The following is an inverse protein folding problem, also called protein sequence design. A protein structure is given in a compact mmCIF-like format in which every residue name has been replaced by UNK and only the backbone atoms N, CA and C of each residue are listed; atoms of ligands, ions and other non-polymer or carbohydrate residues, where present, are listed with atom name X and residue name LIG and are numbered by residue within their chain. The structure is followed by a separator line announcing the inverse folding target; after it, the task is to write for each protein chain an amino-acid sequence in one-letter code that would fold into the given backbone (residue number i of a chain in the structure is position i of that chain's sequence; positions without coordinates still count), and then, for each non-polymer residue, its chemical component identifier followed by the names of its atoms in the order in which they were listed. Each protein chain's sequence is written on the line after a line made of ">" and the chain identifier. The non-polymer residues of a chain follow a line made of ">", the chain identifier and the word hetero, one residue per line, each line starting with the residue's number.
data_IF_062776056517
#
_entry.id   IF_062776056517
#
_cell.length_a   1.000
_cell.length_b   1.000
_cell.length_c   1.000
_cell.angle_alpha   90.00
_cell.angle_beta   90.00
_cell.angle_gamma   90.00
#
_symmetry.space_group_name_H-M   'P 1'
#
loop_
_entity.id
_entity.type
_entity.pdbx_description
1 polymer ?
#
# COMPACT_ATOMS: atom_id res chain seq x y z
N UNK A 1 -22.92 -0.47 -2.27
CA UNK A 1 -22.04 -1.65 -1.65
C UNK A 1 -20.56 -1.10 -1.78
N UNK A 2 -19.97 -1.65 -0.62
CA UNK A 2 -19.07 -0.74 0.24
C UNK A 2 -17.57 -0.58 -1.01
N UNK A 3 -16.99 0.00 -1.45
CA UNK A 3 -15.80 -0.06 -2.39
C UNK A 3 -14.30 -0.04 -1.41
N UNK A 4 -14.18 -1.24 -1.36
CA UNK A 4 -12.50 -1.00 -0.55
C UNK A 4 -11.24 -0.88 -1.49
N UNK A 5 -10.38 0.24 -1.16
CA UNK A 5 -9.21 0.35 -1.84
C UNK A 5 -7.61 -0.32 -0.77
N UNK A 6 -7.10 -0.83 -1.75
CA UNK A 6 -5.26 -0.44 -1.14
C UNK A 6 -4.69 0.03 -1.92
N UNK A 7 -3.70 0.43 -0.77
CA UNK A 7 -2.73 1.07 -1.50
C UNK A 7 -1.40 0.68 -0.51
N UNK A 8 0.05 0.65 -1.36
CA UNK A 8 1.43 0.62 -0.24
C UNK A 8 2.37 1.03 -0.42
N UNK A 9 3.24 1.64 0.14
CA UNK A 9 4.39 2.13 -0.03
C UNK A 9 5.76 2.52 0.95
N UNK A 10 6.79 2.39 0.83
CA UNK A 10 7.75 3.07 1.79
C UNK A 10 7.78 4.50 2.36
N UNK A 11 7.31 5.34 1.92
CA UNK A 11 6.94 6.74 2.63
C UNK A 11 8.36 7.45 3.73
N UNK A 12 9.37 7.16 2.43
CA UNK A 12 10.68 7.58 3.09
C UNK A 12 11.04 8.76 2.92
N UNK A 13 10.87 10.28 3.28
CA UNK A 13 9.89 10.42 4.19
C UNK A 13 8.77 10.72 3.45
N UNK A 14 7.06 10.73 3.68
CA UNK A 14 6.56 10.74 3.12
C UNK A 14 6.12 12.51 2.23
N UNK A 15 5.65 12.65 1.70
CA UNK A 15 5.94 14.03 0.37
C UNK A 15 4.35 14.43 -0.26
N UNK A 16 4.35 15.45 -0.55
CA UNK A 16 3.18 16.20 -1.40
C UNK A 16 2.81 15.13 -2.56
N UNK A 17 3.06 14.32 -3.22
CA UNK A 17 3.16 12.88 -4.12
C UNK A 17 2.26 12.12 -3.48
N UNK A 18 2.83 11.51 -2.13
CA UNK A 18 2.24 10.37 -1.88
C UNK A 18 0.83 10.98 -1.17
N UNK A 19 0.97 11.89 -0.62
CA UNK A 19 -0.94 12.64 -0.17
C UNK A 19 -1.30 13.25 -1.34
N UNK A 20 -0.96 13.06 -2.76
CA UNK A 20 -2.16 13.65 -3.17
C UNK A 20 -2.17 12.51 -3.81
N UNK A 21 -1.89 11.11 -3.77
CA UNK A 21 -2.08 10.01 -4.54
C UNK A 21 -2.77 9.04 -3.42
N UNK A 22 -2.89 9.20 -2.07
CA UNK A 22 -3.75 8.76 -1.12
C UNK A 22 -4.99 9.01 -1.12
N UNK A 23 -4.48 10.85 -1.22
CA UNK A 23 -6.12 11.60 -0.82
C UNK A 23 -7.01 11.38 -2.05
N UNK A 24 -6.28 10.72 -3.64
CA UNK A 24 -7.19 10.61 -4.78
C UNK A 24 -7.49 9.48 -4.53
N UNK A 25 -7.35 8.10 -3.65
CA UNK A 25 -7.51 7.12 -3.37
C UNK A 25 -8.87 7.03 -2.33
N UNK A 26 -8.98 8.05 -1.85
CA UNK A 26 -9.58 8.09 -0.75
C UNK A 26 -11.03 8.49 -1.18
N UNK A 27 -10.96 9.53 -2.33
CA UNK A 27 -12.24 10.21 -2.88
C UNK A 27 -12.42 8.50 -3.83
N UNK A 28 -11.87 8.04 -4.53
CA UNK A 28 -12.29 6.80 -5.44
C UNK A 28 -12.84 5.23 -4.53
N UNK A 29 -12.57 5.45 -3.39
CA UNK A 29 -13.30 4.24 -2.75
C UNK A 29 -14.02 4.89 -1.57
N UNK A 30 -14.26 3.83 -0.50
CA UNK A 30 -15.47 4.54 0.48
C UNK A 30 -14.52 3.93 2.19
N UNK A 31 -13.95 3.13 1.93
CA UNK A 31 -12.53 2.43 2.30
C UNK A 31 -11.15 2.06 1.84
N UNK A 32 -10.22 3.00 2.65
CA UNK A 32 -8.77 3.22 2.20
C UNK A 32 -7.73 2.42 3.08
N UNK A 33 -7.44 1.00 2.95
CA UNK A 33 -6.32 0.79 3.63
C UNK A 33 -5.02 1.29 2.97
N UNK A 34 -4.18 1.62 3.68
CA UNK A 34 -2.48 2.22 3.90
C UNK A 34 -1.85 1.13 4.27
N UNK A 35 -0.95 0.30 3.71
CA UNK A 35 0.19 -0.46 3.81
C UNK A 35 1.63 0.85 3.71
N UNK A 36 2.27 0.92 5.20
CA UNK A 36 3.49 1.57 5.63
C UNK A 36 4.23 -0.01 5.44
N UNK A 37 5.28 0.17 4.25
CA UNK A 37 6.43 -0.77 4.66
C UNK A 37 7.58 -0.74 4.86
N UNK A 38 8.37 -1.02 5.73
CA UNK A 38 9.70 -0.49 6.41
C UNK A 38 10.77 -1.73 6.25
N UNK A 39 11.71 -0.87 6.39
CA UNK A 39 12.73 -2.63 6.36
C UNK A 39 14.05 -1.31 8.00
N UNK A 40 13.75 -2.00 8.76
CA UNK A 40 15.06 -2.00 9.52
C UNK A 40 16.54 -1.09 9.82
N UNK A 41 16.67 -1.13 8.24
CA UNK A 41 18.18 -0.97 7.59
C UNK A 41 17.94 0.80 6.98
N UNK A 42 16.41 1.22 6.97
CA UNK A 42 16.43 2.54 6.68
C UNK A 42 16.66 3.63 7.18
N UNK A 43 17.11 4.99 6.35
CA UNK A 43 17.89 6.10 6.93
C UNK A 43 16.56 6.52 8.48
N UNK A 44 15.12 6.75 8.05
CA UNK A 44 14.25 6.43 8.83
C UNK A 44 13.33 5.79 9.70
N UNK A 45 12.97 5.66 10.72
CA UNK A 45 12.41 4.62 11.51
C UNK A 45 11.13 4.65 11.60
N UNK A 46 11.07 2.82 11.06
CA UNK A 46 9.31 2.86 10.72
C UNK A 46 8.29 2.73 11.29
N UNK A 47 8.33 3.02 12.75
CA UNK A 47 7.38 3.60 13.61
C UNK A 47 7.50 4.99 13.44
N UNK A 48 8.71 5.53 13.35
CA UNK A 48 7.77 7.16 12.81
C UNK A 48 7.40 7.67 11.66
N UNK A 49 7.75 6.94 10.76
CA UNK A 49 7.08 6.72 9.36
C UNK A 49 5.36 6.60 9.16
N UNK A 50 5.15 5.26 9.86
CA UNK A 50 3.44 4.89 10.54
C UNK A 50 2.88 6.25 11.12
N UNK A 51 3.66 6.75 12.06
CA UNK A 51 3.25 7.44 13.19
C UNK A 51 2.69 8.70 11.78
N UNK A 52 3.78 9.26 10.73
CA UNK A 52 3.38 10.41 10.41
C UNK A 52 2.51 10.01 9.46
N UNK A 53 1.99 8.82 9.06
CA UNK A 53 0.95 8.46 7.93
C UNK A 53 -0.08 8.62 8.39
N UNK A 54 -0.28 7.97 9.90
CA UNK A 54 -1.48 7.96 10.52
C UNK A 54 -1.73 9.79 10.63
N UNK A 55 -1.56 10.45 11.20
CA UNK A 55 -1.64 11.65 11.09
C UNK A 55 -2.31 12.49 9.78
N UNK A 56 -1.34 12.03 8.53
CA UNK A 56 -1.44 12.43 7.83
C UNK A 56 -3.00 12.44 7.01
N UNK A 57 -3.50 10.94 7.02
CA UNK A 57 -4.36 10.11 6.63
C UNK A 57 -5.26 9.80 7.54
N UNK A 58 -5.90 10.61 8.58
CA UNK A 58 -6.93 10.47 9.52
C UNK A 58 -8.27 9.55 9.32
N UNK A 59 -8.74 9.60 7.78
CA UNK A 59 -10.23 9.00 7.36
C UNK A 59 -9.39 7.72 6.73
N UNK A 60 -8.27 6.90 6.72
CA UNK A 60 -7.79 6.17 6.36
C UNK A 60 -7.42 4.65 7.16
N UNK A 61 -7.27 3.46 7.03
CA UNK A 61 -7.13 2.47 7.74
C UNK A 61 -4.91 2.29 7.44
N UNK A 62 -4.39 2.70 8.19
CA UNK A 62 -3.09 3.18 7.98
C UNK A 62 -2.42 1.73 8.84
N UNK A 63 -1.67 0.72 8.19
CA UNK A 63 -1.19 -0.26 8.86
C UNK A 63 0.70 -0.33 8.59
N UNK A 64 1.14 -0.73 9.51
CA UNK A 64 2.37 -0.83 9.32
C UNK A 64 3.23 -2.17 9.13
N UNK A 65 3.96 -2.38 8.14
CA UNK A 65 4.49 -3.81 7.89
C UNK A 65 6.24 -3.98 7.91
N UNK A 66 6.41 -4.16 8.73
CA UNK A 66 7.87 -4.16 8.76
C UNK A 66 9.29 -5.44 9.00
N UNK A 67 8.44 -6.31 8.51
CA UNK A 67 9.21 -7.93 7.90
C UNK A 67 10.03 -7.82 6.59
N UNK A 68 11.20 -8.03 6.57
CA UNK A 68 11.94 -8.13 5.58
C UNK A 68 12.08 -9.56 4.78
N UNK A 69 11.11 -8.98 3.56
CA UNK A 69 10.26 -10.16 2.64
C UNK A 69 11.10 -9.53 1.37
N UNK A 70 10.96 -10.27 0.07
CA UNK A 70 11.36 -10.01 -1.03
C UNK A 70 10.36 -8.56 -1.47
N UNK A 71 11.21 -7.91 -2.01
CA UNK A 71 11.30 -6.34 -2.45
C UNK A 71 11.15 -6.46 -4.05
N UNK A 72 11.54 -7.38 -4.65
CA UNK A 72 11.50 -7.04 -6.15
C UNK A 72 11.07 -8.78 -6.33
N UNK A 73 10.65 -8.80 -7.74
CA UNK A 73 9.74 -10.45 -8.41
C UNK A 73 11.32 -11.19 -8.19
N UNK A 74 12.31 -10.45 -8.74
CA UNK A 74 13.71 -11.25 -9.13
C UNK A 74 14.06 -11.88 -7.73
N UNK A 75 13.88 -11.46 -6.56
CA UNK A 75 14.44 -11.91 -5.43
C UNK A 75 13.88 -13.17 -5.15
N UNK A 76 12.79 -13.61 -5.27
CA UNK A 76 11.94 -14.95 -4.95
C UNK A 76 10.94 -15.19 -5.89
N UNK A 77 10.93 -16.45 -6.21
CA UNK A 77 9.74 -17.34 -7.08
C UNK A 77 8.38 -16.85 -6.83
N UNK A 78 8.36 -16.69 -5.22
CA UNK A 78 6.95 -16.88 -4.75
C UNK A 78 6.54 -15.46 -4.77
N UNK A 79 7.52 -14.69 -5.21
CA UNK A 79 7.38 -12.86 -4.39
C UNK A 79 5.93 -12.14 -4.71
N UNK A 80 5.06 -13.00 -5.81
CA UNK A 80 3.23 -12.34 -5.58
C UNK A 80 3.00 -12.96 -4.95
N UNK A 81 3.06 -14.34 -4.67
CA UNK A 81 1.86 -14.72 -3.31
C UNK A 81 2.21 -14.43 -2.25
N UNK A 82 3.62 -14.06 -1.82
CA UNK A 82 4.43 -13.17 -0.47
C UNK A 82 3.20 -11.98 -0.52
N UNK A 83 3.18 -11.37 -1.17
CA UNK A 83 2.54 -10.10 -1.47
C UNK A 83 0.76 -9.75 -1.03
N UNK A 84 0.55 -10.41 -1.89
CA UNK A 84 -1.03 -11.23 -1.73
C UNK A 84 -1.28 -11.36 -0.51
N UNK A 85 -0.90 -12.64 0.35
CA UNK A 85 -1.20 -12.69 1.81
C UNK A 85 -0.66 -11.61 2.37
N UNK A 86 0.22 -11.14 2.24
CA UNK A 86 0.62 -9.77 3.08
C UNK A 86 -0.21 -8.63 3.24
N UNK A 87 -0.90 -8.44 1.74
CA UNK A 87 -2.13 -7.58 1.21
C UNK A 87 -3.74 -8.16 2.37
N UNK A 88 -3.64 -9.21 2.15
CA UNK A 88 -4.78 -9.92 2.56
C UNK A 88 -4.95 -10.10 4.29
N UNK A 89 -3.77 -9.77 4.78
CA UNK A 89 -3.61 -9.98 6.19
C UNK A 89 -3.88 -8.28 6.65
N UNK A 90 -3.35 -7.57 5.93
CA UNK A 90 -3.64 -5.93 6.53
C UNK A 90 -5.07 -5.61 6.23
N UNK A 91 -5.63 -6.09 4.78
CA UNK A 91 -7.34 -6.28 5.10
C UNK A 91 -7.81 -7.47 4.37
N UNK A 92 -8.62 -7.85 5.38
CA UNK A 92 -9.20 -9.48 5.72
C UNK A 92 -9.96 -9.28 4.76
N UNK A 93 -10.35 -7.89 4.52
CA UNK A 93 -11.84 -8.16 3.62
C UNK A 93 -11.45 -7.87 2.18
N UNK A 94 -12.68 -8.30 1.37
CA UNK A 94 -11.98 -7.94 -0.58
C UNK A 94 -12.06 -6.78 -0.69
N UNK A 95 -10.36 -7.08 -1.40
CA UNK A 95 -10.12 -5.21 -2.05
C UNK A 95 -10.72 -5.77 -2.88
N UNK A 96 -11.06 -4.49 -3.59
CA UNK A 96 -12.16 -4.11 -4.74
C UNK A 96 -11.40 -3.31 -6.09
N UNK A 97 -10.14 -2.51 -5.08
CA UNK A 97 -9.50 -1.31 -6.06
C UNK A 97 -7.77 -1.61 -4.90
N UNK A 98 -6.57 -1.45 -6.15
CA UNK A 98 -5.38 -1.37 -5.69
C UNK A 98 -5.12 0.12 -6.20
N UNK A 99 -4.32 0.93 -5.92
CA UNK A 99 -3.62 2.08 -6.39
C UNK A 99 -2.27 2.30 -5.95
N UNK A 100 -1.88 3.53 -6.88
CA UNK A 100 -0.44 3.48 -7.21
C UNK A 100 -0.11 4.47 -8.19
N UNK A 101 1.22 4.62 -8.25
CA UNK A 101 2.21 5.20 -9.40
C UNK A 101 2.65 4.40 -10.46
N UNK A 102 2.82 2.92 -9.71
CA UNK A 102 4.08 2.10 -10.38
C UNK A 102 3.60 1.14 -10.97
N UNK A 103 4.36 0.39 -12.44
CA UNK A 103 3.95 -0.37 -12.71
C UNK A 103 2.73 -1.50 -12.63
N UNK A 104 3.97 -1.95 -10.86
CA UNK A 104 3.65 -3.39 -10.09
C UNK A 104 2.28 -3.47 -9.55
N UNK A 105 1.56 -2.02 -9.48
CA UNK A 105 -0.23 -1.96 -9.50
C UNK A 105 -1.02 -2.81 -10.08
N UNK A 106 -0.68 -2.50 -11.36
CA UNK A 106 -1.59 -3.88 -12.40
C UNK A 106 -1.05 -5.28 -11.63
N UNK A 107 0.08 -5.62 -12.04
CA UNK A 107 -0.19 -7.24 -10.90
C UNK A 107 -0.28 -7.49 -9.79
N UNK A 108 -0.06 -6.32 -9.07
CA UNK A 108 -0.47 -6.98 -7.69
C UNK A 108 -2.36 -6.92 -7.35
N UNK A 109 -2.99 -5.64 -8.01
CA UNK A 109 -4.38 -6.34 -8.14
C UNK A 109 -4.69 -7.11 -9.06
N UNK A 110 -4.07 -8.07 -9.05
CA UNK A 110 -4.13 -9.19 -10.50
C UNK A 110 -3.76 -10.31 -9.49
N UNK A 111 -3.02 -10.49 -8.09
CA UNK A 111 -3.20 -11.12 -7.66
C UNK A 111 -4.25 -11.44 -6.13
N UNK A 112 -4.49 -9.86 -6.14
CA UNK A 112 -5.77 -9.78 -5.52
C UNK A 112 -7.51 -9.98 -5.93
N UNK A 113 -7.74 -9.54 -7.75
CA UNK A 113 -8.68 -9.97 -7.69
C UNK A 113 -9.36 -8.90 -8.00
N UNK A 114 -8.42 -7.54 -8.15
CA UNK A 114 -9.10 -6.52 -7.66
C UNK A 114 -8.42 -5.16 -8.47
N UNK A 115 -9.26 -4.11 -9.12
CA UNK A 115 -8.86 -3.27 -10.55
C UNK A 115 -8.07 -2.51 -9.85
N UNK A 116 -6.94 -2.61 -10.65
CA UNK A 116 -6.09 -1.34 -10.75
C UNK A 116 -6.15 -0.09 -10.99
N UNK A 117 -5.85 1.24 -10.30
CA UNK A 117 -5.58 2.35 -10.28
C UNK A 117 -4.54 2.96 -10.52
N UNK A 118 -3.83 3.26 -11.76
CA UNK A 118 -2.82 4.14 -11.68
C UNK A 118 -3.25 5.72 -11.18
N UNK A 119 -2.51 6.48 -10.70
CA UNK A 119 -2.52 7.82 -10.05
C UNK A 119 -1.19 8.27 -10.63
N UNK A 120 -1.52 9.27 -11.87
CA UNK A 120 -0.54 10.11 -11.97
C UNK A 120 0.92 9.12 -12.42
N UNK A 121 0.76 8.80 -13.54
CA UNK A 121 1.71 7.29 -14.42
C UNK A 121 3.18 8.11 -14.76
#
# INVERSE_FOLDING_TARGET
>A
MTIRGFLLGKFLPPHAGHLFMCKTAMRLCDELTVLVCTLDREPIDGRLRHAWMKQLLPGARVIHFDQDVPQEPADHPDFWEIWRNICLDAHPEPVDAVFGSEPYVMRLAQELGARPVVIDP
#
